data_IF_555728013214
#
_entry.id   IF_555728013214
#
_cell.length_a   1.000
_cell.length_b   1.000
_cell.length_c   1.000
_cell.angle_alpha   90.00
_cell.angle_beta   90.00
_cell.angle_gamma   90.00
#
_symmetry.space_group_name_H-M   'P 1'
#
loop_
_entity.id
_entity.type
_entity.pdbx_description
1 polymer ?
#
# COMPACT_ATOMS: atom_id res chain seq x y z
N UNK A 1 22.86 -12.90 22.83
CA UNK A 1 22.21 -13.01 21.28
C UNK A 1 21.86 -14.61 21.56
N UNK A 2 20.33 -14.56 20.99
CA UNK A 2 20.28 -15.72 21.04
C UNK A 2 19.94 -15.74 19.09
N UNK A 3 20.66 -16.96 18.58
CA UNK A 3 20.82 -17.15 17.60
C UNK A 3 19.77 -17.66 16.66
N UNK A 4 19.00 -16.90 15.87
CA UNK A 4 18.07 -17.66 15.50
C UNK A 4 18.39 -18.97 14.70
N UNK A 5 17.88 -19.96 15.50
CA UNK A 5 18.08 -21.51 14.88
C UNK A 5 17.85 -21.67 13.63
N UNK A 6 18.25 -22.49 12.49
CA UNK A 6 17.66 -23.15 11.33
C UNK A 6 16.46 -23.55 11.25
N UNK A 7 16.12 -24.23 12.16
CA UNK A 7 14.71 -24.48 12.59
C UNK A 7 13.51 -23.34 12.42
N UNK A 8 13.96 -22.68 13.84
CA UNK A 8 13.16 -21.20 13.57
C UNK A 8 13.14 -20.61 12.49
N UNK A 9 14.22 -20.73 11.35
CA UNK A 9 13.96 -19.86 10.06
C UNK A 9 12.98 -20.77 9.11
N UNK A 10 13.08 -21.99 9.21
CA UNK A 10 12.34 -22.73 8.70
C UNK A 10 10.69 -23.41 8.82
N UNK A 11 10.52 -22.71 9.95
CA UNK A 11 9.22 -22.54 10.61
C UNK A 11 8.56 -21.53 10.36
N UNK A 12 9.48 -20.12 10.28
CA UNK A 12 8.75 -19.00 9.87
C UNK A 12 8.35 -19.22 8.17
N UNK A 13 9.42 -19.79 7.39
CA UNK A 13 8.93 -19.70 5.91
C UNK A 13 7.78 -20.47 5.80
N UNK A 14 7.50 -21.70 6.83
CA UNK A 14 6.43 -22.67 6.41
C UNK A 14 5.10 -22.02 7.05
N UNK A 15 5.05 -21.38 8.38
CA UNK A 15 3.98 -19.84 8.49
C UNK A 15 3.84 -19.42 7.48
N UNK A 16 4.66 -18.38 7.12
CA UNK A 16 4.88 -17.59 5.93
C UNK A 16 3.54 -18.45 4.51
N UNK A 17 4.57 -19.39 4.52
CA UNK A 17 3.79 -20.05 3.22
C UNK A 17 2.49 -20.58 3.25
N UNK A 18 2.06 -20.86 4.74
CA UNK A 18 0.50 -21.20 4.80
C UNK A 18 -0.05 -19.94 4.89
N UNK A 19 0.09 -18.70 5.52
CA UNK A 19 -0.31 -17.49 5.77
C UNK A 19 -0.44 -17.00 3.82
N UNK A 20 0.68 -17.30 3.21
CA UNK A 20 0.42 -17.13 1.62
C UNK A 20 -0.42 -17.49 1.14
N UNK A 21 -0.87 -18.56 1.48
CA UNK A 21 -1.75 -19.62 0.65
C UNK A 21 -2.97 -19.46 1.38
N UNK A 22 -3.32 -19.15 2.72
CA UNK A 22 -4.63 -18.48 2.86
C UNK A 22 -4.82 -17.55 2.75
N UNK A 23 -4.10 -16.12 2.12
CA UNK A 23 -4.11 -15.51 1.75
C UNK A 23 -4.75 -15.39 0.05
N UNK A 24 -4.16 -16.49 -0.28
CA UNK A 24 -4.41 -16.36 -1.90
C UNK A 24 -5.89 -17.18 -1.95
N UNK A 25 -6.27 -17.96 -1.35
CA UNK A 25 -7.54 -18.63 -1.11
C UNK A 25 -8.69 -17.71 -0.85
N UNK A 26 -8.32 -16.45 -0.08
CA UNK A 26 -9.25 -15.53 0.62
C UNK A 26 -9.49 -14.76 -0.98
N UNK A 27 -8.30 -14.14 -1.64
CA UNK A 27 -8.32 -13.61 -2.82
C UNK A 27 -9.55 -14.37 -3.42
N UNK A 28 -9.55 -15.71 -3.96
CA UNK A 28 -9.74 -16.30 -4.90
C UNK A 28 -11.38 -16.50 -4.21
N UNK A 29 -11.60 -16.59 -3.19
CA UNK A 29 -13.23 -16.12 -2.69
C UNK A 29 -13.86 -15.07 -3.00
N UNK A 30 -13.07 -14.12 -3.01
CA UNK A 30 -12.99 -12.68 -2.88
C UNK A 30 -13.47 -12.47 -4.27
N UNK A 31 -12.98 -12.57 -5.43
CA UNK A 31 -12.78 -12.55 -6.43
C UNK A 31 -13.97 -13.46 -6.95
N UNK A 32 -14.91 -14.51 -6.88
CA UNK A 32 -16.01 -15.18 -6.85
C UNK A 32 -17.03 -14.29 -6.15
N UNK A 33 -17.33 -13.94 -5.43
CA UNK A 33 -18.54 -13.12 -4.74
C UNK A 33 -18.60 -11.74 -5.31
N UNK A 34 -17.36 -11.27 -5.63
CA UNK A 34 -17.32 -10.09 -6.34
C UNK A 34 -18.43 -10.32 -8.10
N UNK A 35 -17.78 -11.55 -8.89
CA UNK A 35 -17.89 -11.91 -9.90
C UNK A 35 -19.98 -12.44 -9.78
N UNK A 36 -19.83 -13.03 -8.98
CA UNK A 36 -21.26 -13.38 -8.28
C UNK A 36 -22.52 -12.34 -7.85
N UNK A 37 -21.42 -11.10 -7.13
CA UNK A 37 -22.85 -9.68 -6.77
C UNK A 37 -22.65 -9.24 -8.24
N UNK A 38 -21.35 -8.85 -9.34
CA UNK A 38 -22.13 -8.34 -10.47
C UNK A 38 -23.13 -9.44 -11.52
N UNK A 39 -23.19 -10.37 -11.51
CA UNK A 39 -24.47 -10.98 -12.03
C UNK A 39 -25.43 -10.96 -11.55
N UNK A 40 -25.58 -11.13 -10.25
CA UNK A 40 -26.85 -10.08 -9.16
C UNK A 40 -27.15 -9.42 -9.87
N UNK A 41 -26.20 -8.10 -9.39
CA UNK A 41 -26.99 -6.59 -10.31
C UNK A 41 -27.54 -6.61 -11.78
N UNK A 42 -26.94 -7.15 -12.72
CA UNK A 42 -27.18 -7.45 -13.90
C UNK A 42 -28.43 -8.14 -13.89
N UNK A 43 -28.71 -9.11 -13.68
CA UNK A 43 -29.77 -9.79 -13.66
C UNK A 43 -30.86 -9.39 -12.77
N UNK A 44 -30.93 -8.04 -12.08
CA UNK A 44 -32.32 -7.21 -11.62
C UNK A 44 -32.68 -8.14 -10.74
N UNK A 45 -32.72 -9.21 -9.79
CA UNK A 45 -33.19 -10.41 -8.73
C UNK A 45 -33.07 -10.09 -7.50
N UNK A 46 -32.35 -9.25 -7.01
CA UNK A 46 -31.61 -9.44 -5.66
C UNK A 46 -31.82 -7.83 -4.77
N UNK A 47 -31.96 -7.97 -3.67
CA UNK A 47 -31.90 -6.89 -3.05
C UNK A 47 -30.47 -5.44 -3.16
N UNK A 48 -30.33 -5.06 -3.99
CA UNK A 48 -29.48 -3.71 -4.42
C UNK A 48 -28.16 -3.67 -3.46
N UNK A 49 -28.60 -3.12 -2.26
CA UNK A 49 -27.76 -2.57 -1.29
C UNK A 49 -26.33 -3.25 -0.57
N UNK A 50 -26.74 -4.68 -0.77
CA UNK A 50 -25.79 -5.14 -0.36
C UNK A 50 -24.50 -5.54 -1.08
N UNK A 51 -24.52 -5.89 -2.84
CA UNK A 51 -23.87 -6.05 -3.38
C UNK A 51 -22.96 -4.92 -4.01
N UNK A 52 -23.68 -3.84 -3.56
CA UNK A 52 -23.39 -2.64 -4.31
C UNK A 52 -22.54 -2.21 -3.13
N UNK A 53 -23.02 -2.26 -2.16
CA UNK A 53 -21.25 -1.89 -1.04
C UNK A 53 -20.54 -2.62 -1.09
N UNK A 54 -20.45 -3.98 -1.11
CA UNK A 54 -19.42 -4.89 -1.16
C UNK A 54 -18.51 -4.22 -2.69
N UNK A 55 -18.87 -4.28 -3.80
CA UNK A 55 -18.11 -4.25 -5.08
C UNK A 55 -17.56 -2.27 -5.08
N UNK A 56 -18.60 -1.55 -4.06
CA UNK A 56 -17.73 -0.24 -3.37
C UNK A 56 -16.64 -0.27 -2.74
N UNK A 57 -16.40 -1.13 -1.38
CA UNK A 57 -15.57 -1.97 -0.78
C UNK A 57 -14.46 -2.23 -1.60
N UNK A 58 -14.72 -3.39 -2.47
CA UNK A 58 -13.83 -3.91 -3.47
C UNK A 58 -13.25 -2.80 -4.49
N UNK A 59 -13.86 -1.89 -5.24
CA UNK A 59 -13.43 -0.72 -5.55
C UNK A 59 -12.44 0.22 -4.38
N UNK A 60 -12.74 0.34 -3.73
CA UNK A 60 -11.71 1.24 -2.28
C UNK A 60 -10.59 0.36 -2.31
N UNK A 61 -10.69 -0.97 -1.97
CA UNK A 61 -9.69 -1.74 -1.89
C UNK A 61 -8.66 -1.82 -2.71
N UNK A 62 -8.86 -2.14 -4.18
CA UNK A 62 -8.21 -2.09 -5.74
C UNK A 62 -7.71 -0.84 -6.06
N UNK A 63 -7.89 0.28 -4.97
CA UNK A 63 -7.51 1.48 -5.62
C UNK A 63 -8.14 2.33 -7.28
N UNK A 64 -9.44 1.16 -7.03
CA UNK A 64 -10.15 1.79 -8.21
C UNK A 64 -10.88 2.74 -7.93
N UNK A 65 -11.62 3.54 -6.80
CA UNK A 65 -12.32 4.56 -6.20
C UNK A 65 -11.40 5.56 -5.18
N UNK A 66 -11.93 6.76 -5.23
CA UNK A 66 -11.60 7.75 -3.85
C UNK A 66 -11.99 7.13 -2.97
N UNK A 67 -10.79 7.13 -1.94
CA UNK A 67 -11.24 7.37 -0.40
C UNK A 67 -10.71 8.56 0.28
N UNK A 68 -11.77 8.87 1.39
CA UNK A 68 -11.45 9.75 1.73
C UNK A 68 -11.46 9.71 3.49
N UNK A 69 -10.42 9.99 4.52
CA UNK A 69 -10.22 9.74 5.62
C UNK A 69 -9.02 10.30 6.44
N UNK A 70 -9.00 10.51 8.30
CA UNK A 70 -7.75 11.17 8.52
C UNK A 70 -6.25 10.08 8.18
N UNK A 71 -5.31 10.90 8.25
CA UNK A 71 -4.57 10.31 7.58
C UNK A 71 -2.90 11.66 7.62
N UNK A 72 -1.92 10.96 6.99
CA UNK A 72 -0.66 11.90 6.95
C UNK A 72 0.01 11.89 5.49
N UNK A 73 0.61 13.15 5.26
CA UNK A 73 0.63 13.93 3.83
C UNK A 73 2.40 13.71 4.18
N UNK A 74 3.63 12.78 3.64
CA UNK A 74 4.73 12.90 3.09
C UNK A 74 5.28 13.91 1.99
N UNK A 75 6.02 15.16 2.27
CA UNK A 75 6.10 16.12 1.33
C UNK A 75 7.61 15.49 1.07
N UNK A 76 8.06 15.07 -0.12
CA UNK A 76 9.49 14.96 -0.62
C UNK A 76 10.08 15.96 -2.01
N UNK A 77 10.93 16.91 -1.04
CA UNK A 77 11.55 17.23 -2.30
C UNK A 77 12.98 17.45 -2.61
N UNK A 78 13.44 16.71 -3.87
CA UNK A 78 14.82 16.64 -3.95
C UNK A 78 14.80 15.31 -4.69
N UNK A 79 16.15 14.55 -5.21
CA UNK A 79 16.09 13.49 -5.97
C UNK A 79 15.85 11.95 -5.09
N UNK A 80 15.08 11.42 -5.10
CA UNK A 80 14.50 9.81 -4.39
C UNK A 80 14.12 9.02 -5.91
N UNK A 81 14.55 7.55 -5.33
CA UNK A 81 14.57 6.36 -6.31
C UNK A 81 13.37 5.58 -6.14
N UNK A 82 13.08 4.89 -7.06
CA UNK A 82 11.63 3.81 -7.30
C UNK A 82 12.00 3.37 -5.89
N UNK A 83 13.19 2.39 -5.29
CA UNK A 83 13.25 1.25 -4.66
C UNK A 83 12.57 2.18 -3.14
N UNK A 84 13.08 3.72 -3.10
CA UNK A 84 12.98 4.69 -1.93
C UNK A 84 11.60 4.40 -2.03
N UNK A 85 10.89 4.67 -3.07
CA UNK A 85 9.08 4.94 -3.33
C UNK A 85 8.67 3.80 -2.86
N UNK A 86 8.81 2.32 -3.20
CA UNK A 86 8.59 1.15 -2.73
C UNK A 86 8.53 0.95 -0.97
N UNK A 87 9.52 1.47 -0.97
CA UNK A 87 9.66 1.16 0.88
C UNK A 87 9.06 2.17 2.03
N UNK A 88 9.19 3.52 0.69
CA UNK A 88 8.48 3.83 1.74
C UNK A 88 6.45 3.52 1.73
N UNK A 89 6.14 3.13 0.69
CA UNK A 89 4.38 3.07 0.38
C UNK A 89 4.44 1.43 1.37
N UNK A 90 5.51 0.70 1.37
CA UNK A 90 5.68 -0.75 2.45
C UNK A 90 5.60 -0.38 3.77
N UNK A 91 6.14 0.76 4.28
CA UNK A 91 6.37 1.11 5.69
C UNK A 91 5.11 1.78 6.18
N UNK A 92 4.58 2.51 4.76
CA UNK A 92 2.89 2.97 5.03
C UNK A 92 2.19 2.01 5.71
N UNK A 93 1.92 0.99 4.70
CA UNK A 93 1.11 0.06 4.72
C UNK A 93 1.22 -1.01 5.84
N UNK A 94 2.85 -1.48 6.42
CA UNK A 94 3.52 -1.62 7.61
C UNK A 94 2.39 -0.81 9.17
N UNK A 95 2.29 0.39 9.05
CA UNK A 95 1.83 1.02 9.92
C UNK A 95 0.44 1.12 10.02
N UNK A 96 -0.35 0.43 9.31
CA UNK A 96 -1.64 -0.02 9.15
C UNK A 96 -2.24 1.60 8.18
N UNK A 97 -1.45 1.73 7.27
CA UNK A 97 -2.49 2.88 6.09
C UNK A 97 -3.49 2.35 6.02
N UNK A 98 -4.59 2.46 5.04
CA UNK A 98 -5.82 1.54 4.61
C UNK A 98 -5.86 2.25 3.21
N UNK A 99 -5.59 3.61 2.98
CA UNK A 99 -5.71 3.84 1.40
C UNK A 99 -4.39 4.55 1.33
N UNK A 100 -3.56 4.65 -0.29
CA UNK A 100 -2.25 5.22 -0.03
C UNK A 100 -2.18 6.01 -1.76
N UNK A 101 -1.92 7.26 -1.64
CA UNK A 101 -1.78 7.26 -2.58
C UNK A 101 -0.02 8.14 -2.96
N UNK A 102 0.36 8.13 -4.31
CA UNK A 102 1.69 8.82 -4.58
C UNK A 102 1.04 9.68 -5.49
N UNK A 103 1.23 10.94 -5.13
CA UNK A 103 0.64 12.17 -5.71
C UNK A 103 -1.04 11.97 -5.71
N UNK A 104 -1.22 12.07 -7.24
CA UNK A 104 -2.38 12.05 -7.29
C UNK A 104 -2.85 10.77 -7.76
N UNK A 105 -1.78 9.25 -7.63
CA UNK A 105 -2.18 8.75 -8.26
C UNK A 105 -2.13 7.04 -6.77
N UNK A 106 -3.51 6.47 -7.16
CA UNK A 106 -4.00 5.67 -5.90
C UNK A 106 -3.29 4.64 -5.89
N UNK A 107 -2.24 4.06 -5.32
CA UNK A 107 -1.80 2.96 -5.27
C UNK A 107 -2.03 1.52 -4.38
N UNK A 108 -2.58 0.49 -5.23
CA UNK A 108 -3.29 -0.76 -4.99
C UNK A 108 -2.64 -1.96 -4.04
N UNK A 109 -2.68 -2.88 -3.68
CA UNK A 109 -1.97 -4.40 -3.29
C UNK A 109 -0.67 -4.57 -4.17
N UNK A 110 -1.40 -4.40 -5.46
CA UNK A 110 -0.34 -5.20 -6.92
C UNK A 110 0.47 -3.97 -7.72
N UNK A 111 0.63 -2.69 -6.68
CA UNK A 111 1.08 -2.03 -7.55
C UNK A 111 2.61 -2.08 -7.62
N UNK A 112 3.43 -1.21 -8.63
CA UNK A 112 4.47 -1.34 -8.86
C UNK A 112 5.54 -0.46 -9.19
N UNK A 113 6.53 -0.15 -8.78
CA UNK A 113 7.58 0.53 -9.00
C UNK A 113 8.75 0.47 -9.51
N UNK A 114 9.16 1.16 -10.74
CA UNK A 114 10.09 1.82 -11.91
C UNK A 114 11.09 2.51 -12.09
N UNK A 115 12.00 2.23 -12.55
CA UNK A 115 12.66 3.48 -12.77
C UNK A 115 12.27 4.18 -14.09
N UNK A 116 12.01 5.90 -14.76
CA UNK A 116 11.97 5.95 -15.81
C UNK A 116 12.88 7.56 -16.05
N UNK A 117 13.02 7.84 -16.71
CA UNK A 117 13.86 9.18 -17.47
C UNK A 117 13.34 10.32 -16.74
N UNK A 118 14.15 10.62 -15.78
CA UNK A 118 13.90 11.86 -14.78
C UNK A 118 12.58 11.73 -14.15
N UNK A 119 11.73 10.32 -13.69
CA UNK A 119 10.77 10.01 -13.13
C UNK A 119 10.48 8.92 -12.54
N UNK A 120 9.65 8.54 -11.39
CA UNK A 120 9.78 6.84 -11.25
C UNK A 120 8.05 6.87 -12.09
N UNK A 121 8.58 5.34 -12.52
CA UNK A 121 7.00 5.14 -13.04
C UNK A 121 6.22 4.27 -11.86
N UNK A 122 4.57 4.54 -11.75
CA UNK A 122 4.10 3.73 -10.26
C UNK A 122 2.70 2.87 -11.89
N UNK A 123 2.69 2.10 -11.96
CA UNK A 123 1.54 1.19 -12.65
C UNK A 123 2.07 1.74 -13.81
N UNK A 124 3.13 1.39 -14.66
CA UNK A 124 3.73 2.12 -15.82
C UNK A 124 3.69 3.73 -16.07
N UNK A 125 2.71 4.26 -15.24
CA UNK A 125 2.35 5.68 -14.89
C UNK A 125 3.54 6.95 -14.72
N UNK A 126 4.31 7.47 -15.28
CA UNK A 126 5.62 8.02 -15.39
C UNK A 126 5.22 9.12 -14.56
N UNK A 127 5.60 9.45 -13.35
CA UNK A 127 5.86 10.44 -12.50
C UNK A 127 6.73 11.21 -12.33
N UNK A 128 7.00 12.56 -11.88
CA UNK A 128 7.55 13.67 -11.52
C UNK A 128 7.32 14.48 -9.77
N UNK A 129 8.41 14.59 -9.64
CA UNK A 129 8.35 15.57 -8.19
C UNK A 129 8.27 16.57 -8.76
N UNK A 130 7.72 17.78 -7.68
CA UNK A 130 7.46 17.63 -6.06
C UNK A 130 6.81 16.31 -5.71
N UNK A 131 7.16 15.68 -4.78
CA UNK A 131 6.25 14.26 -4.62
C UNK A 131 5.44 14.25 -3.20
N UNK A 132 4.31 13.93 -3.44
CA UNK A 132 3.06 14.17 -2.19
C UNK A 132 3.12 12.60 -1.89
N UNK A 133 3.28 11.85 -1.59
CA UNK A 133 2.51 10.66 -0.87
C UNK A 133 1.27 10.93 0.50
N UNK A 134 0.39 10.46 0.12
CA UNK A 134 -0.93 10.59 0.83
C UNK A 134 -1.23 8.82 1.56
N UNK A 135 -0.93 9.05 3.13
CA UNK A 135 -1.62 7.44 3.44
C UNK A 135 -3.19 8.12 4.54
N UNK A 136 -3.84 7.49 4.41
CA UNK A 136 -5.36 7.41 4.85
C UNK A 136 -5.47 6.19 6.35
N UNK A 137 -5.55 6.21 7.26
CA UNK A 137 -5.44 5.83 8.67
C UNK A 137 -5.26 6.53 9.70
N UNK A 138 -4.63 5.96 10.81
CA UNK A 138 -4.21 6.52 12.35
C UNK A 138 -3.51 7.73 11.97
N UNK A 139 -3.51 8.65 12.19
CA UNK A 139 -2.34 9.61 11.76
C UNK A 139 -1.08 9.80 12.77
N UNK A 140 -1.70 9.23 14.24
CA UNK A 140 -0.63 9.72 15.17
C UNK A 140 0.58 7.96 14.97
N UNK A 141 -0.43 6.84 14.53
CA UNK A 141 0.09 5.66 14.56
C UNK A 141 1.29 5.62 13.72
N UNK A 142 0.91 6.34 12.48
CA UNK A 142 1.77 6.56 11.30
C UNK A 142 2.83 7.21 11.53
N UNK A 143 2.50 8.27 11.77
CA UNK A 143 3.55 9.47 11.93
C UNK A 143 4.40 8.70 13.21
N UNK A 144 4.33 8.36 13.92
CA UNK A 144 5.33 7.66 14.86
C UNK A 144 6.36 6.55 13.87
N UNK A 145 5.19 5.81 13.30
CA UNK A 145 5.78 4.71 12.20
C UNK A 145 6.78 5.27 11.46
N UNK A 146 6.43 6.22 11.01
CA UNK A 146 7.64 7.02 9.83
C UNK A 146 8.37 7.57 10.79
N UNK A 147 8.49 8.59 11.74
CA UNK A 147 9.47 9.34 12.09
C UNK A 147 10.61 9.14 13.29
N UNK A 148 9.67 7.98 14.07
CA UNK A 148 10.97 7.37 15.29
C UNK A 148 12.07 7.53 14.79
N UNK A 149 13.00 6.88 15.69
CA UNK A 149 14.50 6.45 15.40
C UNK A 149 15.00 5.45 14.92
N UNK A 150 15.04 5.27 13.88
CA UNK A 150 15.56 4.57 13.14
C UNK A 150 14.12 3.95 11.89
N UNK A 151 13.12 4.85 12.01
CA UNK A 151 12.34 4.77 10.88
C UNK A 151 12.62 5.61 10.01
N UNK A 152 11.49 4.90 8.69
CA UNK A 152 12.34 5.63 7.12
C UNK A 152 12.64 6.62 6.97
N UNK A 153 11.86 8.04 7.70
CA UNK A 153 12.33 8.98 6.88
C UNK A 153 13.99 9.55 8.03
N UNK A 154 14.16 8.94 8.91
CA UNK A 154 15.18 9.09 9.31
C UNK A 154 16.30 8.50 8.78
N UNK A 155 16.50 6.80 7.88
CA UNK A 155 17.00 6.33 7.15
C UNK A 155 17.02 7.41 6.06
N UNK A 156 16.03 7.23 5.52
CA UNK A 156 16.27 8.11 4.08
C UNK A 156 16.83 9.92 3.97
N UNK A 157 16.65 10.45 5.52
CA UNK A 157 17.91 12.03 5.52
C UNK A 157 19.24 11.35 5.80
N UNK A 158 19.65 10.26 5.65
CA UNK A 158 20.73 9.98 5.88
C UNK A 158 21.34 9.74 4.27
N UNK A 159 20.60 8.54 3.37
CA UNK A 159 20.66 8.19 2.28
C UNK A 159 20.70 8.88 1.74
N UNK A 160 19.75 10.00 1.41
CA UNK A 160 19.12 11.12 0.45
C UNK A 160 19.83 12.40 1.37
N UNK A 161 21.09 12.92 1.26
CA UNK A 161 21.56 14.02 1.97
C UNK A 161 20.62 15.06 1.24
N UNK A 162 20.41 15.01 -0.42
CA UNK A 162 19.82 16.53 -0.69
C UNK A 162 18.46 16.38 -0.99
N UNK A 163 17.91 15.46 -0.02
CA UNK A 163 16.54 15.39 -0.31
C UNK A 163 15.87 15.67 1.08
N UNK A 164 14.72 17.01 1.14
CA UNK A 164 14.18 16.57 2.74
C UNK A 164 12.36 15.68 2.50
N UNK A 165 12.39 15.14 3.33
CA UNK A 165 11.19 14.85 3.45
C UNK A 165 10.59 15.16 4.80
N UNK A 166 9.31 15.67 4.84
CA UNK A 166 8.28 16.32 5.61
C UNK A 166 7.35 15.49 5.65
N UNK A 167 6.80 15.40 6.99
CA UNK A 167 5.86 14.44 7.19
C UNK A 167 4.31 15.14 7.45
#
# INVERSE_FOLDING_TARGET
MQLETPSSLTTLVANLSERNNALREEIFDLRLRVESAQDAVASGKGTLSEGERQLTQLKVFTAQSAASGPGISVKIEGAFDERALSDLVNELRNAGAEAISVNEMRVGPRSYFTPAPSAIAVDGRSLRGPWMIRAIGSPEVIYVAMTRTGGIIGQFELIYARTRFSV
#
